data_IF_008397349452
#
_entry.id   IF_008397349452
#
_cell.length_a   1.000
_cell.length_b   1.000
_cell.length_c   1.000
_cell.angle_alpha   90.00
_cell.angle_beta   90.00
_cell.angle_gamma   90.00
#
_symmetry.space_group_name_H-M   'P 1'
#
loop_
_entity.id
_entity.type
_entity.pdbx_description
1 polymer ?
#
# COMPACT_ATOMS: atom_id res chain seq x y z
N UNK A 1 4.72 -8.86 4.86
CA UNK A 1 4.90 -7.66 4.07
C UNK A 1 3.79 -6.28 3.95
N UNK A 2 2.24 -6.58 2.96
CA UNK A 2 1.55 -5.80 2.98
C UNK A 2 1.20 -4.95 4.12
N UNK A 3 0.91 -5.55 5.34
CA UNK A 3 0.44 -5.22 7.04
C UNK A 3 1.57 -3.60 7.12
N UNK A 4 3.11 -3.96 6.91
CA UNK A 4 3.91 -3.29 7.47
C UNK A 4 3.53 -1.83 6.16
N UNK A 5 3.86 -1.73 5.48
CA UNK A 5 3.48 -0.44 4.34
C UNK A 5 2.23 0.36 5.53
N UNK A 6 1.43 -0.14 5.85
CA UNK A 6 0.23 0.48 7.10
C UNK A 6 0.72 0.99 8.28
N UNK A 7 1.10 -0.01 8.95
CA UNK A 7 2.07 0.36 9.83
C UNK A 7 3.08 0.80 10.43
N UNK A 8 4.60 0.18 9.35
CA UNK A 8 5.45 0.80 9.83
C UNK A 8 5.70 2.06 9.15
N UNK A 9 7.02 2.61 9.73
CA UNK A 9 7.67 3.86 9.37
C UNK A 9 8.36 3.62 7.57
N UNK A 10 8.09 4.90 6.84
CA UNK A 10 8.55 4.89 5.67
C UNK A 10 9.98 4.30 5.21
N UNK A 11 11.28 3.97 6.04
CA UNK A 11 12.02 3.45 5.62
C UNK A 11 12.08 1.95 5.28
N UNK A 12 10.92 0.83 6.17
CA UNK A 12 10.41 -0.51 5.21
C UNK A 12 10.06 -0.13 4.06
N UNK A 13 9.39 0.39 4.22
CA UNK A 13 8.40 0.76 2.95
C UNK A 13 9.10 0.90 1.74
N UNK A 14 10.23 1.87 1.31
CA UNK A 14 11.16 2.16 0.70
C UNK A 14 11.95 0.85 0.10
N UNK A 15 12.54 -0.19 1.11
CA UNK A 15 13.10 -1.29 0.74
C UNK A 15 12.52 -2.01 0.61
N UNK A 16 10.85 -2.46 0.40
CA UNK A 16 10.23 -3.24 -0.37
C UNK A 16 9.34 -2.56 -1.81
N UNK A 17 9.44 -1.35 -2.10
CA UNK A 17 8.64 -0.90 -3.02
C UNK A 17 9.64 -0.48 -4.01
N UNK A 18 9.15 -0.48 -5.53
CA UNK A 18 10.31 -0.44 -6.85
C UNK A 18 10.44 0.97 -7.42
N UNK A 19 11.52 1.54 -7.53
CA UNK A 19 11.94 2.46 -7.61
C UNK A 19 11.13 3.57 -8.80
N UNK A 20 10.57 2.81 -9.39
CA UNK A 20 9.54 3.46 -10.63
C UNK A 20 7.80 2.80 -9.86
N UNK A 21 7.75 2.29 -8.85
CA UNK A 21 6.26 1.85 -8.67
C UNK A 21 5.75 3.00 -8.70
N UNK A 22 3.86 2.76 -8.85
CA UNK A 22 3.06 3.66 -8.77
C UNK A 22 2.10 3.75 -8.14
N UNK A 23 1.26 4.87 -7.25
CA UNK A 23 0.32 4.13 -6.82
C UNK A 23 -0.70 5.40 -6.91
N UNK A 24 -2.12 4.61 -6.34
CA UNK A 24 -3.09 5.96 -6.92
C UNK A 24 -3.91 5.67 -5.45
N UNK A 25 -4.00 6.78 -5.02
CA UNK A 25 -4.89 7.40 -3.92
C UNK A 25 -6.11 8.16 -4.37
N UNK A 26 -6.62 7.69 -2.72
CA UNK A 26 -8.09 8.87 -3.12
C UNK A 26 -8.04 10.49 -3.16
N UNK A 27 -8.73 11.17 -4.09
CA UNK A 27 -8.10 12.41 -3.61
C UNK A 27 -8.13 13.27 -2.27
N UNK A 28 -7.17 14.21 -2.19
CA UNK A 28 -6.30 15.33 -3.36
C UNK A 28 -4.94 14.51 -3.90
N UNK A 29 -3.78 12.71 -3.58
CA UNK A 29 -2.82 12.74 -3.70
C UNK A 29 -2.94 12.34 -5.10
N UNK A 30 -4.11 11.79 -5.73
CA UNK A 30 -4.45 11.00 -7.28
C UNK A 30 -3.39 10.14 -7.11
N UNK A 31 -2.98 10.10 -8.76
CA UNK A 31 -1.38 8.96 -8.95
C UNK A 31 -0.18 9.70 -8.71
N UNK A 32 0.74 8.95 -8.00
CA UNK A 32 2.01 9.49 -7.34
C UNK A 32 2.85 8.16 -8.01
N UNK A 33 4.15 9.28 -8.54
CA UNK A 33 5.20 7.58 -9.02
C UNK A 33 6.52 8.32 -8.48
N UNK A 34 7.28 6.98 -8.22
CA UNK A 34 8.75 7.31 -7.74
C UNK A 34 9.05 7.79 -6.53
N UNK A 35 9.48 8.77 -6.46
CA UNK A 35 9.83 9.38 -5.37
C UNK A 35 8.94 10.37 -5.11
N UNK A 36 7.78 10.74 -5.72
CA UNK A 36 6.22 11.50 -5.53
C UNK A 36 5.96 11.02 -4.48
N UNK A 37 5.39 9.46 -4.27
CA UNK A 37 5.49 8.73 -3.38
C UNK A 37 5.96 8.72 -2.14
N UNK A 38 7.22 8.74 -1.63
CA UNK A 38 8.05 9.42 -0.35
C UNK A 38 7.46 10.79 0.27
N UNK A 39 7.51 11.50 -0.46
CA UNK A 39 7.27 12.95 0.10
C UNK A 39 5.66 13.17 0.37
N UNK A 40 4.64 12.26 -0.71
CA UNK A 40 3.19 11.89 0.37
C UNK A 40 3.23 11.40 1.40
N UNK A 41 3.47 10.13 1.39
CA UNK A 41 3.43 8.98 2.50
C UNK A 41 4.23 9.67 4.10
N UNK A 42 5.41 10.92 4.05
CA UNK A 42 5.76 11.35 5.32
C UNK A 42 3.98 12.32 5.74
N UNK A 43 3.22 12.64 5.04
CA UNK A 43 2.03 13.29 5.59
C UNK A 43 1.14 12.11 5.52
N UNK A 44 1.20 11.04 5.86
CA UNK A 44 0.17 10.37 6.06
C UNK A 44 0.10 8.81 6.44
N UNK A 45 1.39 8.66 6.97
CA UNK A 45 1.84 7.27 7.74
C UNK A 45 1.30 7.90 9.87
N UNK A 46 1.05 6.94 9.83
CA UNK A 46 1.01 6.99 11.64
C UNK A 46 -0.19 6.00 11.94
N UNK A 47 -0.87 4.85 11.36
CA UNK A 47 -1.50 3.75 11.41
C UNK A 47 -1.23 3.19 12.12
N UNK A 48 -1.93 3.26 13.73
CA UNK A 48 -1.33 2.03 15.03
C UNK A 48 -1.85 0.63 14.48
N UNK A 49 -2.87 0.35 14.02
CA UNK A 49 -3.57 -0.75 13.91
C UNK A 49 -4.51 -0.73 11.96
N UNK A 50 -4.33 -1.83 11.65
CA UNK A 50 -4.78 -2.27 10.07
C UNK A 50 -5.19 -3.97 10.68
N UNK A 51 -6.70 -3.87 10.18
CA UNK A 51 -7.50 -5.27 9.90
C UNK A 51 -7.66 -5.33 8.39
N UNK A 52 -7.08 -6.13 7.75
CA UNK A 52 -6.89 -7.11 6.61
C UNK A 52 -8.19 -7.78 6.40
N UNK A 53 -9.44 -8.47 5.88
CA UNK A 53 -10.30 -8.80 5.34
C UNK A 53 -10.76 -8.83 3.85
N UNK A 54 -10.94 -10.17 3.32
CA UNK A 54 -11.30 -10.44 2.05
C UNK A 54 -10.48 -10.51 1.16
N UNK A 55 -9.28 -11.19 1.63
CA UNK A 55 -8.00 -10.97 1.09
C UNK A 55 -7.99 -12.13 0.29
N UNK A 56 -7.49 -12.23 -0.96
CA UNK A 56 -7.05 -12.28 -2.35
C UNK A 56 -5.81 -12.38 -3.04
N UNK A 57 -4.90 -13.72 -3.66
CA UNK A 57 -3.43 -13.11 -4.21
C UNK A 57 -3.93 -14.21 -5.19
N UNK A 58 -3.87 -13.55 -6.54
CA UNK A 58 -3.42 -14.22 -7.47
C UNK A 58 -2.13 -14.24 -8.27
N UNK A 59 -1.58 -15.10 -8.55
CA UNK A 59 -0.33 -15.05 -8.76
C UNK A 59 -0.29 -15.57 -10.64
N UNK A 60 0.63 -15.03 -11.22
CA UNK A 60 0.89 -15.37 -12.74
C UNK A 60 2.70 -14.72 -12.47
N UNK A 61 3.32 -15.75 -12.91
CA UNK A 61 4.79 -16.02 -13.30
C UNK A 61 5.28 -15.39 -11.59
N UNK A 62 6.02 -14.40 -12.12
CA UNK A 62 6.70 -13.64 -11.35
C UNK A 62 5.76 -12.30 -10.52
N UNK A 63 4.81 -12.24 -11.28
CA UNK A 63 3.84 -11.03 -10.85
C UNK A 63 2.68 -11.77 -9.60
N UNK A 64 2.86 -10.93 -8.97
CA UNK A 64 1.87 -10.96 -7.43
C UNK A 64 0.45 -10.19 -7.31
N UNK A 65 -1.12 -10.58 -7.33
CA UNK A 65 -1.73 -9.43 -7.16
C UNK A 65 -2.47 -9.69 -5.60
N UNK A 66 -2.28 -8.82 -4.75
CA UNK A 66 -3.09 -8.91 -3.47
C UNK A 66 -4.46 -7.81 -3.50
N UNK A 67 -5.37 -8.37 -2.89
CA UNK A 67 -6.51 -7.57 -3.36
C UNK A 67 -6.85 -7.74 -1.41
N UNK A 68 -7.60 -6.88 -0.82
CA UNK A 68 -8.37 -6.86 0.77
C UNK A 68 -9.24 -5.75 0.45
N UNK A 69 -10.20 -5.82 1.61
CA UNK A 69 -10.59 -4.55 2.30
C UNK A 69 -9.63 -4.67 3.38
N UNK A 70 -9.83 -3.14 3.43
CA UNK A 70 -8.89 -2.70 5.03
C UNK A 70 -9.95 -1.52 6.00
N UNK A 71 -9.41 -2.20 7.32
CA UNK A 71 -10.11 -0.91 8.26
C UNK A 71 -8.85 -0.45 9.07
N UNK A 72 -8.77 0.81 9.04
CA UNK A 72 -7.17 1.13 9.78
C UNK A 72 -7.48 2.45 10.46
N UNK A 73 -6.93 2.44 11.60
CA UNK A 73 -7.00 2.97 12.71
C UNK A 73 -5.90 4.29 12.87
N UNK A 74 -5.98 5.24 13.32
CA UNK A 74 -4.78 6.68 13.69
C UNK A 74 -5.31 7.52 14.41
N UNK A 75 -4.60 8.12 15.61
CA UNK A 75 -5.22 9.20 16.27
C UNK A 75 -6.05 10.24 15.40
N UNK A 76 -7.65 10.56 16.36
CA UNK A 76 -8.29 11.81 16.40
C UNK A 76 -8.63 12.12 14.91
N UNK A 77 -8.85 10.77 14.27
CA UNK A 77 -9.85 10.87 13.17
C UNK A 77 -10.65 9.18 13.32
N UNK A 78 -11.40 9.37 12.10
CA UNK A 78 -12.49 8.06 12.01
C UNK A 78 -11.44 6.93 11.58
N UNK A 79 -11.98 5.79 11.68
CA UNK A 79 -11.85 4.16 11.42
C UNK A 79 -11.73 4.71 10.18
N UNK A 80 -10.65 4.86 9.09
CA UNK A 80 -10.36 4.24 7.24
C UNK A 80 -10.62 3.42 6.97
N UNK A 81 -11.53 3.06 6.13
CA UNK A 81 -11.90 2.15 5.20
C UNK A 81 -11.66 2.12 3.32
N UNK A 82 -10.73 1.17 3.26
CA UNK A 82 -10.90 0.96 1.58
C UNK A 82 -10.83 -0.69 0.81
N UNK A 83 -11.20 -0.26 -0.13
CA UNK A 83 -10.65 -2.03 -0.94
C UNK A 83 -8.97 -1.07 -1.46
N UNK A 84 -8.53 -2.39 -1.24
CA UNK A 84 -6.95 -2.11 -1.69
C UNK A 84 -6.73 -3.20 -2.84
N UNK A 85 -5.55 -3.12 -3.66
CA UNK A 85 -5.24 -3.74 -4.81
C UNK A 85 -3.69 -3.52 -4.97
N UNK A 86 -2.77 -4.93 -4.31
CA UNK A 86 -1.31 -4.07 -4.49
C UNK A 86 -0.89 -5.21 -5.01
N UNK A 87 0.40 -4.63 -6.37
CA UNK A 87 0.87 -5.85 -7.34
C UNK A 87 2.44 -5.79 -7.06
N UNK A 88 2.91 -6.91 -6.88
CA UNK A 88 4.16 -7.54 -6.91
C UNK A 88 4.94 -7.76 -7.91
N UNK A 89 6.30 -7.79 -7.98
CA UNK A 89 7.43 -8.61 -8.79
C UNK A 89 8.01 -9.55 -7.97
N UNK A 90 8.28 -10.46 -8.21
CA UNK A 90 9.50 -11.03 -7.81
C UNK A 90 10.27 -11.00 -8.41
N UNK A 91 11.70 -10.11 -7.94
CA UNK A 91 12.60 -9.70 -8.76
C UNK A 91 14.64 -10.12 -7.75
N UNK A 92 14.52 -11.81 -8.89
CA UNK A 92 15.40 -12.75 -7.93
C UNK A 92 15.09 -12.93 -6.69
N UNK A 93 14.33 -13.61 -6.26
CA UNK A 93 13.59 -13.93 -4.65
C UNK A 93 13.40 -13.07 -4.23
N UNK A 94 13.29 -11.40 -4.58
CA UNK A 94 12.48 -10.31 -3.79
C UNK A 94 11.91 -9.64 -4.00
N UNK A 95 10.96 -10.05 -3.48
CA UNK A 95 9.69 -9.20 -3.59
C UNK A 95 9.23 -7.87 -3.56
N UNK A 96 8.92 -7.33 -4.59
CA UNK A 96 9.10 -5.68 -4.71
C UNK A 96 7.39 -5.09 -4.66
N UNK A 97 7.04 -4.16 -4.25
CA UNK A 97 5.52 -3.65 -4.35
C UNK A 97 5.99 -2.37 -5.86
N UNK A 98 5.16 -3.37 -6.96
CA UNK A 98 5.51 -1.86 -8.07
C UNK A 98 4.06 -0.95 -8.56
N UNK A 99 3.15 -1.54 -7.85
CA UNK A 99 1.58 -0.96 -7.55
C UNK A 99 0.92 -0.49 -6.24
N UNK A 100 0.34 -0.07 -5.93
CA UNK A 100 -1.10 0.14 -5.37
C UNK A 100 -2.20 0.80 -5.56
N UNK A 101 -3.24 0.74 -5.10
CA UNK A 101 -4.47 1.45 -5.44
C UNK A 101 -5.20 1.52 -4.41
N UNK A 102 -5.83 2.78 -3.68
CA UNK A 102 -7.29 2.09 -2.55
C UNK A 102 -8.01 3.17 -3.44
N UNK A 103 -9.29 2.88 -2.83
CA UNK A 103 -10.45 2.66 -3.64
C UNK A 103 -11.15 3.22 -1.91
N UNK A 104 -11.37 4.07 -1.40
CA UNK A 104 -12.12 4.68 0.19
C UNK A 104 -13.14 3.80 0.05
N UNK A 105 -13.87 3.23 0.88
CA UNK A 105 -15.28 3.18 1.23
C UNK A 105 -15.64 3.49 2.50
N UNK A 106 -17.09 3.60 2.51
CA UNK A 106 -17.83 3.98 3.63
C UNK A 106 -17.87 2.53 4.51
#
# INVERSE_FOLDING_TARGET
MEEHFWTSGADNARATTATNAVMVFPYPPGILQGDQIWTHLRERTGWRTVVMAERRVTRCRDIAILTYRVSAEKPDVPIYKALCASTYLNDDDRWLRISHQQTAVN
#
